data_IF_342287335741
#
_entry.id   IF_342287335741
#
_cell.length_a   1.000
_cell.length_b   1.000
_cell.length_c   1.000
_cell.angle_alpha   90.00
_cell.angle_beta   90.00
_cell.angle_gamma   90.00
#
_symmetry.space_group_name_H-M   'P 1'
#
loop_
_entity.id
_entity.type
_entity.pdbx_description
1 polymer ?
#
# COMPACT_ATOMS: atom_id res chain seq x y z
N UNK A 1 12.58 3.38 3.41
CA UNK A 1 11.59 1.73 3.31
C UNK A 1 11.37 1.77 1.81
N UNK A 2 11.95 0.88 0.86
CA UNK A 2 11.73 0.94 -0.41
C UNK A 2 11.11 -0.68 -0.25
N UNK A 3 9.64 -0.58 -1.02
CA UNK A 3 9.21 -1.96 -1.09
C UNK A 3 8.54 -2.35 -2.34
N UNK A 4 8.88 -3.52 -3.17
CA UNK A 4 8.94 -4.15 -4.33
C UNK A 4 7.92 -5.07 -4.52
N UNK A 5 6.54 -5.15 -4.95
CA UNK A 5 5.54 -6.07 -5.26
C UNK A 5 4.78 -6.05 -6.67
N UNK A 6 4.37 -7.34 -7.14
CA UNK A 6 3.29 -7.54 -8.08
C UNK A 6 2.32 -7.92 -7.54
N UNK A 7 1.55 -7.28 -8.39
CA UNK A 7 -0.48 -7.53 -7.70
C UNK A 7 -1.36 -7.53 -8.91
N UNK A 8 -2.20 -7.86 -8.91
CA UNK A 8 -3.70 -7.94 -9.66
C UNK A 8 -4.16 -6.86 -8.87
N UNK A 9 -4.42 -5.72 -10.34
CA UNK A 9 -5.40 -4.37 -9.71
C UNK A 9 -7.01 -4.76 -10.06
N UNK A 10 -7.40 -4.59 -8.46
CA UNK A 10 -9.10 -5.01 -8.83
C UNK A 10 -9.88 -3.77 -8.33
N UNK A 11 -11.09 -3.70 -8.75
CA UNK A 11 -11.57 -2.66 -8.82
C UNK A 11 -12.99 -2.53 -8.04
N UNK A 12 -13.05 -1.56 -7.10
CA UNK A 12 -13.96 -1.06 -5.92
C UNK A 12 -15.10 -0.55 -6.58
N UNK A 13 -16.58 -0.67 -6.25
CA UNK A 13 -17.55 0.05 -7.15
C UNK A 13 -17.82 0.60 -5.97
N UNK A 14 -17.04 1.20 -4.99
CA UNK A 14 -17.85 2.01 -3.99
C UNK A 14 -17.70 3.99 -4.25
N UNK A 15 -17.72 4.46 -3.95
CA UNK A 15 -17.27 6.42 -3.74
C UNK A 15 -15.42 5.95 -4.14
N UNK A 16 -14.62 6.88 -4.43
CA UNK A 16 -13.52 6.87 -4.46
C UNK A 16 -12.63 6.73 -3.30
N UNK A 17 -11.44 5.59 -3.49
CA UNK A 17 -10.85 5.21 -4.89
C UNK A 17 -11.27 4.02 -5.12
N UNK A 18 -11.08 4.48 -6.46
CA UNK A 18 -11.63 2.59 -7.06
C UNK A 18 -11.21 1.46 -7.93
N UNK A 19 -9.42 1.53 -7.94
CA UNK A 19 -8.58 0.75 -8.09
C UNK A 19 -7.59 0.59 -7.07
N UNK A 20 -7.20 -0.53 -6.56
CA UNK A 20 -6.59 -1.42 -5.64
C UNK A 20 -5.70 -2.37 -6.06
N UNK A 21 -4.91 -2.81 -5.34
CA UNK A 21 -3.54 -3.55 -5.45
C UNK A 21 -3.31 -4.02 -3.69
N UNK A 22 -3.55 -5.57 -4.01
CA UNK A 22 -3.44 -6.26 -2.35
C UNK A 22 -1.63 -6.37 -1.97
N UNK A 23 -1.07 -5.54 -0.77
CA UNK A 23 0.25 -5.69 -0.69
C UNK A 23 0.23 -6.97 -0.28
N UNK A 24 1.50 -8.14 -1.16
CA UNK A 24 1.27 -9.42 -0.12
C UNK A 24 1.51 -9.29 1.42
N UNK A 25 1.40 -11.07 2.09
CA UNK A 25 1.57 -11.04 3.49
C UNK A 25 3.03 -10.23 4.14
N UNK A 26 3.92 -10.44 3.31
CA UNK A 26 5.48 -10.14 3.75
C UNK A 26 6.03 -8.80 4.17
N UNK A 27 5.06 -7.57 2.79
CA UNK A 27 5.40 -6.61 2.76
C UNK A 27 4.44 -5.85 3.58
N UNK A 28 3.16 -6.52 4.14
CA UNK A 28 2.20 -6.10 5.17
C UNK A 28 2.90 -5.99 6.61
N UNK A 29 4.08 -7.01 6.88
CA UNK A 29 4.59 -7.02 8.16
C UNK A 29 5.76 -5.88 8.30
N UNK A 30 6.16 -5.57 6.95
CA UNK A 30 7.49 -4.87 7.16
C UNK A 30 6.48 -3.51 7.38
N UNK A 31 5.49 -3.02 6.62
CA UNK A 31 4.24 -2.15 6.98
C UNK A 31 4.00 -1.32 8.14
N UNK A 32 4.16 -3.23 8.85
CA UNK A 32 2.97 -2.74 9.96
C UNK A 32 4.11 -2.52 11.35
N UNK A 33 5.42 -3.16 10.89
CA UNK A 33 6.46 -2.91 11.87
C UNK A 33 6.95 -0.96 11.90
N UNK A 34 6.54 -0.52 10.95
CA UNK A 34 6.88 1.07 10.49
C UNK A 34 5.73 1.77 11.22
N UNK A 35 4.40 1.60 11.02
CA UNK A 35 3.48 2.14 10.75
C UNK A 35 3.15 3.12 11.90
N UNK A 36 3.17 2.67 13.15
CA UNK A 36 3.03 3.50 14.77
C UNK A 36 4.55 4.76 14.28
N UNK A 37 5.70 4.79 13.54
CA UNK A 37 6.35 5.87 13.15
C UNK A 37 5.83 7.01 12.47
N UNK A 38 5.21 6.68 11.36
CA UNK A 38 4.89 7.10 10.01
C UNK A 38 3.52 7.36 9.54
N UNK A 39 3.05 6.79 10.43
CA UNK A 39 1.65 7.36 10.21
C UNK A 39 0.71 8.57 11.33
N UNK A 40 -0.22 9.31 10.76
CA UNK A 40 -0.78 10.00 11.20
C UNK A 40 -2.40 9.98 12.22
N UNK A 41 -2.05 8.45 12.93
CA UNK A 41 -3.06 8.28 13.88
C UNK A 41 -4.41 7.69 13.30
N UNK A 42 -4.43 7.67 12.44
CA UNK A 42 -5.59 6.71 11.80
C UNK A 42 -5.58 5.44 10.88
N UNK A 43 -4.13 5.37 10.62
CA UNK A 43 -4.04 3.53 9.89
C UNK A 43 -3.40 4.54 8.59
N UNK A 44 -3.35 5.04 7.92
CA UNK A 44 -2.63 5.87 6.94
C UNK A 44 -1.28 6.17 6.78
N UNK A 45 -0.56 5.08 5.84
CA UNK A 45 1.07 5.68 5.61
C UNK A 45 0.90 6.27 4.53
N UNK A 46 1.85 7.39 4.54
CA UNK A 46 2.26 7.99 3.47
C UNK A 46 3.28 7.71 2.67
N UNK A 47 2.95 7.47 1.17
CA UNK A 47 3.60 6.86 0.33
C UNK A 47 4.12 7.43 -0.51
N UNK A 48 5.78 7.39 -1.50
CA UNK A 48 5.62 8.01 -2.92
C UNK A 48 5.90 6.22 -3.51
N UNK A 49 4.84 6.23 -4.78
CA UNK A 49 4.62 5.42 -5.47
C UNK A 49 4.60 5.23 -6.71
N UNK A 50 5.53 4.07 -6.97
CA UNK A 50 5.52 4.04 -8.57
C UNK A 50 5.12 2.94 -9.10
N UNK A 51 4.23 3.30 -10.42
CA UNK A 51 3.57 1.70 -11.09
C UNK A 51 4.37 1.68 -12.27
N UNK A 52 4.60 0.40 -12.91
CA UNK A 52 5.32 -0.19 -13.26
C UNK A 52 6.80 -0.27 -13.81
N UNK A 53 7.47 -0.82 -14.73
CA UNK A 53 8.26 -0.80 -14.70
C UNK A 53 9.75 0.08 -14.60
N UNK A 54 10.26 0.16 -13.78
CA UNK A 54 12.05 0.76 -14.19
C UNK A 54 12.68 0.15 -15.10
#
# INVERSE_FOLDING_TARGET
MTIHFEGEIWFWRGPAPWYFVTVPPEQCEELRAISGLVTYGWGMIPATVRLGKS
#
